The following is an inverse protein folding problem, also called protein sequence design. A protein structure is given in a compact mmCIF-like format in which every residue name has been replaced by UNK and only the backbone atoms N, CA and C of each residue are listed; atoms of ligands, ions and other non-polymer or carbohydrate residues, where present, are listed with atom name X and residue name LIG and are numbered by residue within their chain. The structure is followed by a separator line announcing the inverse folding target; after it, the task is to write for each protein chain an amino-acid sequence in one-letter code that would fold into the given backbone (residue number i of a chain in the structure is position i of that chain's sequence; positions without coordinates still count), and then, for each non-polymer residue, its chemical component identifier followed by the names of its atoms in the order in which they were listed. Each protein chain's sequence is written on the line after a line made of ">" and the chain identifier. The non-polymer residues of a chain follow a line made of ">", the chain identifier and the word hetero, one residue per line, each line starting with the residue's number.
data_IF_458201531982
#
_entry.id   IF_458201531982
#
_cell.length_a   1.000
_cell.length_b   1.000
_cell.length_c   1.000
_cell.angle_alpha   90.00
_cell.angle_beta   90.00
_cell.angle_gamma   90.00
#
_symmetry.space_group_name_H-M   'P 1'
#
loop_
_entity.id
_entity.type
_entity.pdbx_description
1 polymer ?
#
# COMPACT_ATOMS: atom_id res chain seq x y z
N UNK A 1 21.18 -23.46 -14.80
CA UNK A 1 21.02 -24.68 -15.58
C UNK A 1 20.82 -25.42 -14.93
N UNK A 2 19.68 -26.67 -15.56
CA UNK A 2 19.34 -28.11 -15.07
C UNK A 2 20.28 -29.20 -15.63
N UNK A 3 20.64 -30.39 -15.00
CA UNK A 3 21.44 -31.22 -15.06
C UNK A 3 21.32 -31.56 -16.60
N UNK A 4 20.01 -31.97 -17.14
CA UNK A 4 19.61 -31.95 -18.75
C UNK A 4 20.38 -30.50 -19.66
N UNK A 5 20.65 -29.93 -19.33
CA UNK A 5 21.16 -28.96 -20.21
C UNK A 5 22.33 -28.96 -20.44
N UNK A 6 23.34 -29.26 -18.98
CA UNK A 6 24.37 -29.10 -18.82
C UNK A 6 25.15 -30.64 -19.46
N UNK A 7 24.22 -31.69 -19.52
CA UNK A 7 24.72 -33.26 -20.06
C UNK A 7 24.70 -32.62 -21.74
N UNK A 8 23.39 -32.49 -22.27
CA UNK A 8 23.23 -31.82 -23.62
C UNK A 8 24.78 -31.15 -24.14
N UNK A 9 24.93 -30.07 -23.16
CA UNK A 9 26.01 -29.10 -23.97
C UNK A 9 27.40 -30.05 -23.71
N UNK A 10 27.87 -30.88 -22.67
CA UNK A 10 29.15 -31.76 -22.54
C UNK A 10 29.16 -32.25 -24.23
N UNK A 11 28.24 -33.47 -24.00
CA UNK A 11 27.92 -34.31 -24.91
C UNK A 11 27.77 -33.77 -26.35
N UNK A 12 27.81 -32.54 -26.76
CA UNK A 12 27.86 -31.52 -27.84
C UNK A 12 29.18 -31.29 -28.43
N UNK A 13 30.23 -30.79 -27.09
CA UNK A 13 30.93 -29.53 -26.71
C UNK A 13 31.91 -30.75 -26.53
N UNK A 14 32.29 -31.87 -25.86
CA UNK A 14 33.59 -32.79 -25.69
C UNK A 14 33.50 -34.51 -26.23
N UNK A 15 32.36 -34.29 -26.57
CA UNK A 15 31.97 -35.70 -27.16
C UNK A 15 31.40 -35.55 -28.85
N UNK A 16 31.43 -34.52 -28.98
CA UNK A 16 30.99 -34.41 -30.74
C UNK A 16 29.84 -34.76 -31.13
N UNK A 17 28.41 -34.65 -30.01
CA UNK A 17 27.69 -34.83 -30.29
C UNK A 17 26.87 -36.57 -30.31
N UNK A 18 28.43 -37.93 -29.91
CA UNK A 18 27.84 -38.97 -29.89
C UNK A 18 28.06 -39.48 -28.60
N UNK A 19 27.02 -39.67 -27.52
CA UNK A 19 27.79 -39.68 -25.91
C UNK A 19 28.17 -41.46 -25.79
N UNK A 20 29.46 -41.78 -26.27
CA UNK A 20 29.46 -43.33 -26.33
C UNK A 20 30.64 -43.37 -24.93
N UNK A 21 30.18 -43.52 -23.77
CA UNK A 21 30.93 -43.98 -22.74
C UNK A 21 31.13 -45.51 -22.57
N UNK A 22 32.66 -45.71 -22.86
CA UNK A 22 33.16 -47.57 -22.91
C UNK A 22 33.13 -47.33 -21.35
N UNK A 23 32.62 -48.75 -20.79
CA UNK A 23 32.56 -48.97 -19.52
C UNK A 23 33.99 -49.29 -19.03
N UNK A 24 35.35 -48.20 -18.80
CA UNK A 24 36.42 -47.70 -18.53
C UNK A 24 36.34 -46.76 -17.41
N UNK A 25 37.25 -47.04 -16.50
CA UNK A 25 36.87 -46.17 -15.51
C UNK A 25 37.59 -44.82 -15.85
N UNK A 26 38.11 -44.57 -16.18
CA UNK A 26 38.71 -43.53 -17.19
C UNK A 26 38.48 -42.77 -18.12
N UNK A 27 37.36 -43.20 -18.93
CA UNK A 27 36.49 -42.42 -19.75
C UNK A 27 35.21 -41.82 -18.67
N UNK A 28 35.07 -42.88 -18.11
CA UNK A 28 33.72 -42.07 -17.16
C UNK A 28 34.19 -40.85 -16.13
N UNK A 29 35.62 -41.14 -15.34
CA UNK A 29 36.29 -39.94 -14.66
C UNK A 29 36.62 -38.62 -15.58
N UNK A 30 36.40 -39.18 -16.90
CA UNK A 30 36.92 -37.74 -17.57
C UNK A 30 35.15 -36.91 -18.16
N UNK A 31 34.00 -37.98 -18.32
CA UNK A 31 32.93 -37.26 -18.30
C UNK A 31 32.41 -36.85 -17.14
N UNK A 32 32.91 -37.22 -16.33
CA UNK A 32 32.44 -36.79 -14.75
C UNK A 32 32.84 -35.44 -14.50
N UNK A 33 34.42 -35.48 -14.99
CA UNK A 33 35.20 -34.12 -14.07
C UNK A 33 34.65 -33.15 -15.66
N UNK A 34 33.85 -32.97 -16.79
CA UNK A 34 33.69 -32.21 -17.57
C UNK A 34 31.82 -32.06 -17.31
N UNK A 35 31.58 -32.68 -16.72
CA UNK A 35 30.00 -32.44 -15.94
C UNK A 35 30.45 -31.51 -14.92
N UNK A 36 31.13 -31.86 -14.14
CA UNK A 36 31.67 -30.70 -12.71
C UNK A 36 32.03 -29.72 -13.33
N UNK A 37 33.04 -29.29 -14.10
CA UNK A 37 33.34 -28.17 -14.30
C UNK A 37 32.15 -27.06 -15.13
N UNK A 38 30.94 -27.76 -15.87
CA UNK A 38 30.14 -27.03 -16.13
C UNK A 38 29.03 -27.11 -15.07
N UNK A 39 29.05 -27.80 -14.27
CA UNK A 39 27.95 -27.44 -12.86
C UNK A 39 28.88 -26.91 -11.62
N UNK A 40 30.06 -26.97 -11.71
CA UNK A 40 30.60 -25.26 -11.16
C UNK A 40 29.47 -24.69 -11.18
N UNK A 41 28.40 -23.97 -10.82
CA UNK A 41 27.82 -23.06 -10.62
C UNK A 41 28.89 -22.02 -10.14
N UNK A 42 28.89 -21.25 -10.93
CA UNK A 42 29.44 -19.65 -10.61
C UNK A 42 29.36 -19.17 -8.92
N UNK A 43 30.16 -19.97 -7.93
CA UNK A 43 28.85 -19.71 -6.89
C UNK A 43 29.53 -18.44 -6.19
N UNK A 44 30.01 -17.39 -7.09
CA UNK A 44 30.03 -15.16 -6.41
C UNK A 44 28.59 -15.44 -7.44
N UNK A 45 27.67 -15.53 -8.45
CA UNK A 45 27.06 -15.42 -8.99
C UNK A 45 25.36 -16.01 -8.70
N UNK A 46 25.62 -17.45 -7.54
CA UNK A 46 24.43 -17.78 -6.75
C UNK A 46 24.34 -17.04 -5.78
N UNK A 47 25.36 -16.89 -4.82
CA UNK A 47 25.51 -15.80 -3.95
C UNK A 47 24.64 -14.21 -3.87
N UNK A 48 25.12 -13.74 -5.19
CA UNK A 48 24.86 -12.16 -5.90
C UNK A 48 23.33 -12.48 -5.51
N UNK A 49 22.68 -13.34 -6.47
CA UNK A 49 21.45 -13.50 -6.36
C UNK A 49 21.10 -13.74 -5.70
N UNK A 50 20.96 -15.01 -4.77
CA UNK A 50 19.96 -15.09 -3.30
C UNK A 50 20.48 -13.56 -2.52
N UNK A 51 21.38 -12.65 -2.42
CA UNK A 51 21.80 -11.33 -2.01
C UNK A 51 20.37 -10.27 -2.25
N UNK A 52 20.53 -10.79 -3.74
CA UNK A 52 19.28 -10.12 -3.71
C UNK A 52 18.12 -10.45 -3.55
N UNK A 53 18.05 -11.31 -3.51
CA UNK A 53 16.68 -12.07 -3.15
C UNK A 53 15.98 -11.75 -2.23
N UNK A 54 17.25 -11.97 -1.13
CA UNK A 54 17.26 -11.79 0.33
C UNK A 54 17.02 -9.85 0.49
N UNK A 55 17.38 -9.17 0.16
CA UNK A 55 17.32 -7.59 -0.19
C UNK A 55 15.64 -7.43 -0.69
N UNK A 56 15.44 -8.28 -1.71
CA UNK A 56 14.05 -7.64 -2.13
C UNK A 56 13.37 -8.67 -0.91
N UNK A 57 12.89 -9.40 -0.85
CA UNK A 57 12.42 -9.48 0.39
C UNK A 57 12.13 -9.09 1.84
N UNK A 58 13.19 -8.43 2.31
CA UNK A 58 13.55 -6.93 3.56
C UNK A 58 13.14 -5.76 3.31
N UNK A 59 13.30 -5.73 1.75
CA UNK A 59 12.54 -4.22 1.69
C UNK A 59 10.89 -4.60 1.29
N UNK A 60 10.51 -5.60 0.98
CA UNK A 60 9.16 -5.80 1.30
C UNK A 60 8.47 -5.94 2.45
N UNK A 61 9.38 -6.01 3.49
CA UNK A 61 8.69 -6.50 4.62
C UNK A 61 8.76 -4.35 5.54
N UNK A 62 9.96 -4.15 5.23
CA UNK A 62 10.46 -2.57 6.00
C UNK A 62 9.34 -1.41 4.95
N UNK A 63 9.34 -1.85 3.67
CA UNK A 63 8.17 -0.93 3.26
C UNK A 63 6.62 -0.62 3.76
N UNK A 64 6.59 -2.21 3.90
CA UNK A 64 5.39 -2.24 4.89
C UNK A 64 4.55 -1.84 6.19
N UNK A 65 6.09 -2.24 7.03
CA UNK A 65 6.42 -1.71 8.33
C UNK A 65 6.63 -0.06 8.21
N UNK A 66 7.05 0.86 7.18
CA UNK A 66 7.06 2.55 7.05
C UNK A 66 5.69 2.78 6.85
N UNK A 67 4.82 1.93 6.03
CA UNK A 67 3.48 2.57 5.89
C UNK A 67 2.83 2.15 6.92
N UNK A 68 3.06 1.52 7.52
CA UNK A 68 2.47 1.56 8.80
C UNK A 68 1.89 2.39 10.13
N UNK A 69 3.84 2.76 10.36
CA UNK A 69 3.84 3.31 11.03
C UNK A 69 3.66 4.87 10.48
N UNK A 70 3.96 5.41 9.83
CA UNK A 70 3.64 6.77 9.27
C UNK A 70 1.87 6.41 9.45
N UNK A 71 0.88 6.00 8.53
CA UNK A 71 -0.27 5.71 9.42
C UNK A 71 -0.72 5.86 10.53
N UNK A 72 -0.14 5.00 11.67
CA UNK A 72 -0.28 5.09 13.05
C UNK A 72 0.21 6.20 13.90
N UNK A 73 1.56 6.16 13.62
CA UNK A 73 2.63 7.18 14.66
C UNK A 73 2.24 8.46 14.03
N UNK A 74 2.04 8.69 12.83
CA UNK A 74 2.24 9.99 12.05
C UNK A 74 0.94 10.87 12.20
N UNK A 75 0.09 9.98 11.41
CA UNK A 75 -1.14 10.95 10.82
C UNK A 75 -2.56 10.10 12.28
N UNK A 76 -2.13 8.92 12.62
CA UNK A 76 -3.40 8.91 14.15
C UNK A 76 -3.07 9.60 15.18
N UNK A 77 -1.61 9.62 15.35
CA UNK A 77 -1.26 10.24 16.93
C UNK A 77 -1.08 11.50 16.83
N UNK A 78 -0.39 12.66 15.35
CA UNK A 78 -0.28 13.55 15.81
C UNK A 78 -1.95 14.79 15.10
N UNK A 79 -2.24 13.95 13.96
CA UNK A 79 -3.25 14.48 13.47
C UNK A 79 -4.67 14.04 13.74
N UNK A 80 -4.95 12.71 13.95
CA UNK A 80 -6.63 12.49 14.30
C UNK A 80 -6.93 12.92 15.88
N UNK A 81 -5.50 12.13 16.59
CA UNK A 81 -6.06 12.33 18.27
C UNK A 81 -6.04 13.90 18.42
N UNK A 82 -5.45 14.40 18.11
CA UNK A 82 -6.10 16.23 18.42
C UNK A 82 -7.64 16.13 17.91
N UNK A 83 -8.43 15.35 16.88
CA UNK A 83 -9.65 16.21 17.01
C UNK A 83 -10.66 15.92 18.23
N UNK A 84 -10.87 14.73 18.79
CA UNK A 84 -11.67 14.77 19.88
C UNK A 84 -11.57 15.86 21.10
N UNK A 85 -10.37 16.25 20.76
CA UNK A 85 -10.21 17.42 22.25
C UNK A 85 -10.97 18.56 21.81
N UNK A 86 -10.32 18.98 19.82
CA UNK A 86 -11.18 20.28 19.43
C UNK A 86 -12.19 20.68 19.38
N UNK A 87 -13.49 19.44 19.85
CA UNK A 87 -14.54 20.12 19.96
C UNK A 87 -15.01 19.19 21.42
N UNK A 88 -14.62 19.24 22.47
CA UNK A 88 -14.83 18.57 23.55
C UNK A 88 -15.67 20.13 24.61
N UNK A 89 -16.83 19.66 24.97
CA UNK A 89 -17.40 20.31 26.00
C UNK A 89 -16.64 21.63 26.42
N UNK A 90 -15.30 21.56 27.25
CA UNK A 90 -14.78 22.56 28.03
C UNK A 90 -13.97 23.73 26.83
N UNK A 91 -13.42 22.87 25.85
CA UNK A 91 -13.05 23.90 24.97
C UNK A 91 -14.13 24.98 24.19
N UNK A 92 -14.82 23.98 23.81
CA UNK A 92 -16.37 24.86 23.23
C UNK A 92 -16.81 26.22 24.35
N UNK A 93 -16.78 25.61 25.58
CA UNK A 93 -17.09 26.80 26.68
C UNK A 93 -16.29 27.75 26.77
N UNK A 94 -15.32 27.76 26.23
CA UNK A 94 -14.05 28.60 26.27
C UNK A 94 -13.99 29.34 25.14
N UNK A 95 -14.92 29.14 24.12
CA UNK A 95 -14.96 30.04 22.66
C UNK A 95 -15.46 31.31 23.24
N UNK A 96 -15.05 31.83 22.35
CA UNK A 96 -15.40 33.80 22.65
C UNK A 96 -16.86 33.42 22.13
N UNK A 97 -17.57 34.59 22.69
CA UNK A 97 -18.62 34.94 22.16
C UNK A 97 -18.83 35.08 20.48
N UNK A 98 -18.16 36.02 20.03
CA UNK A 98 -18.02 36.18 18.62
C UNK A 98 -17.90 34.63 17.65
N UNK A 99 -17.05 33.87 18.31
CA UNK A 99 -16.89 32.46 17.61
C UNK A 99 -17.94 31.92 17.74
N UNK A 100 -18.41 31.97 18.96
CA UNK A 100 -20.22 31.05 18.87
C UNK A 100 -21.14 31.75 18.10
N UNK A 101 -20.95 33.08 17.93
CA UNK A 101 -21.89 33.57 16.95
C UNK A 101 -21.32 33.63 15.73
N UNK A 102 -20.77 33.62 15.11
CA UNK A 102 -19.99 33.17 14.12
C UNK A 102 -20.61 31.54 13.61
N UNK A 103 -20.43 30.62 14.33
CA UNK A 103 -20.49 28.99 14.57
C UNK A 103 -22.05 29.21 14.00
N UNK A 104 -22.82 29.81 15.13
CA UNK A 104 -24.40 29.82 15.51
C UNK A 104 -25.54 30.48 14.68
N UNK A 105 -24.63 31.50 13.74
CA UNK A 105 -25.00 32.30 12.69
C UNK A 105 -25.66 31.69 11.93
N UNK A 106 -26.61 31.67 11.23
CA UNK A 106 -27.42 31.56 10.18
C UNK A 106 -26.58 32.39 8.60
N UNK A 107 -26.55 31.50 7.59
CA UNK A 107 -25.78 32.64 6.32
C UNK A 107 -26.88 33.43 6.17
N UNK A 108 -27.05 34.99 5.66
CA UNK A 108 -27.61 36.39 4.97
C UNK A 108 -28.93 35.62 4.19
N UNK A 109 -28.26 34.44 3.20
CA UNK A 109 -29.44 33.98 2.07
C UNK A 109 -30.10 32.76 3.31
N UNK A 110 -29.98 32.39 4.30
CA UNK A 110 -31.04 31.56 4.84
C UNK A 110 -31.79 32.65 5.60
N UNK A 111 -31.42 33.77 6.39
CA UNK A 111 -32.34 34.70 7.07
C UNK A 111 -33.28 35.41 6.00
N UNK A 112 -32.73 35.42 5.07
CA UNK A 112 -34.04 36.19 3.94
C UNK A 112 -35.28 35.37 3.49
N UNK A 113 -34.66 34.03 3.17
CA UNK A 113 -35.53 33.14 2.83
C UNK A 113 -36.50 32.59 3.68
N UNK A 114 -36.26 32.85 5.75
CA UNK A 114 -36.45 32.13 6.33
C UNK A 114 -37.68 33.44 6.14
N UNK A 115 -37.48 34.42 6.32
CA UNK A 115 -38.28 35.21 6.69
C UNK A 115 -39.16 35.55 5.50
N UNK A 116 -39.01 35.10 4.47
CA UNK A 116 -39.83 35.22 2.96
C UNK A 116 -41.20 33.93 3.50
N UNK A 117 -40.62 33.15 3.64
CA UNK A 117 -41.33 31.61 4.35
C UNK A 117 -42.46 32.10 5.17
N UNK A 118 -41.65 32.73 6.44
CA UNK A 118 -42.68 33.06 7.49
C UNK A 118 -43.76 34.22 7.38
N UNK A 119 -43.80 34.91 6.14
CA UNK A 119 -44.71 35.86 5.50
C UNK A 119 -45.68 34.88 5.43
N UNK A 120 -45.04 34.57 3.95
CA UNK A 120 -46.24 33.50 3.14
C UNK A 120 -47.07 32.54 4.46
N UNK A 121 -46.04 32.09 5.16
CA UNK A 121 -47.14 31.08 5.99
C UNK A 121 -48.21 31.82 6.59
N UNK A 122 -47.78 32.83 7.36
CA UNK A 122 -48.47 33.69 7.89
C UNK A 122 -49.65 34.10 7.19
N UNK A 123 -49.65 34.95 6.05
CA UNK A 123 -50.80 35.06 4.94
C UNK A 123 -51.54 33.85 4.53
N UNK A 124 -51.22 32.59 4.01
CA UNK A 124 -52.05 31.72 4.45
C UNK A 124 -52.46 30.89 5.42
N UNK A 125 -51.76 31.33 6.55
CA UNK A 125 -53.12 31.21 8.25
C UNK A 125 -54.22 32.12 8.26
N UNK A 126 -53.98 33.34 7.58
CA UNK A 126 -54.93 34.29 8.15
C UNK A 126 -55.62 34.28 6.66
N UNK A 127 -55.43 33.99 5.83
CA UNK A 127 -56.58 33.61 4.25
C UNK A 127 -57.27 32.57 4.63
N UNK A 128 -56.72 31.17 4.86
CA UNK A 128 -57.25 29.95 5.67
C UNK A 128 -58.28 30.41 7.12
N UNK A 129 -58.04 30.97 8.61
CA UNK A 129 -58.79 31.76 9.29
C UNK A 129 -60.13 32.34 8.88
N UNK A 130 -60.39 33.06 7.64
CA UNK A 130 -60.54 34.03 7.22
C UNK A 130 -62.02 33.19 5.85
N UNK A 131 -61.62 31.84 5.69
CA UNK A 131 -62.23 31.17 5.08
C UNK A 131 -62.75 30.22 5.76
N UNK A 132 -62.44 30.04 6.54
CA UNK A 132 -64.00 29.38 7.73
C UNK A 132 -64.48 29.57 8.46
N UNK A 133 -65.10 31.13 8.73
CA UNK A 133 -65.99 31.92 8.37
C UNK A 133 -66.71 31.70 7.64
#
# INVERSE_FOLDING_TARGET
>A
MGIKEVVAEVTQQDWHGKLHIPNCSVEIEKFVSALQARITVNMDEQACNEAVTELNTYYKVAMKTFVDNVARQVIKRHIISSLPTAFCPNNVSQMSDEVLLNIGSEPEKQILRRQKLAEITQGLRQSLAALQK
#
